data_IF_675453105774
#
_entry.id   IF_675453105774
#
_cell.length_a   1.000
_cell.length_b   1.000
_cell.length_c   1.000
_cell.angle_alpha   90.00
_cell.angle_beta   90.00
_cell.angle_gamma   90.00
#
_symmetry.space_group_name_H-M   'P 1'
#
loop_
_entity.id
_entity.type
_entity.pdbx_description
1 polymer ?
#
# COMPACT_ATOMS: atom_id res chain seq x y z
N UNK A 1 2.03 20.55 -4.40
CA UNK A 1 1.40 20.41 -3.54
C UNK A 1 1.59 22.40 -3.68
N UNK A 2 2.09 23.13 -3.43
CA UNK A 2 1.75 24.56 -4.01
C UNK A 2 1.84 24.96 -5.58
N UNK A 3 2.45 23.83 -6.15
CA UNK A 3 2.23 24.26 -7.76
C UNK A 3 1.21 23.27 -8.58
N UNK A 4 1.61 22.03 -7.98
CA UNK A 4 0.39 20.97 -8.81
C UNK A 4 -0.61 21.05 -7.90
N UNK A 5 -1.09 21.64 -6.51
CA UNK A 5 -2.15 20.96 -5.82
C UNK A 5 -3.46 21.95 -6.69
N UNK A 6 -4.04 21.86 -5.75
CA UNK A 6 -5.87 22.40 -5.92
C UNK A 6 -6.76 22.91 -4.34
N UNK A 7 -7.40 23.32 -4.68
CA UNK A 7 -8.31 23.53 -3.20
C UNK A 7 -9.60 22.38 -3.22
N UNK A 8 -9.93 21.34 -2.56
CA UNK A 8 -10.61 20.54 -2.06
C UNK A 8 -11.93 20.70 -1.48
N UNK A 9 -12.95 20.25 -1.07
CA UNK A 9 -14.28 20.56 -1.09
C UNK A 9 -14.70 21.05 0.36
N UNK A 10 -13.29 21.39 1.12
CA UNK A 10 -13.27 21.66 2.50
C UNK A 10 -12.18 23.37 2.03
N UNK A 11 -12.27 23.59 1.10
CA UNK A 11 -11.56 25.01 0.98
C UNK A 11 -10.23 24.59 0.96
N UNK A 12 -9.48 23.48 0.65
CA UNK A 12 -7.57 23.31 1.62
C UNK A 12 -7.33 22.94 0.09
N UNK A 13 -6.07 23.75 0.10
CA UNK A 13 -4.68 23.35 -0.56
C UNK A 13 -4.41 21.89 -1.06
N UNK A 14 -4.55 21.20 -1.71
CA UNK A 14 -4.16 19.66 -1.31
C UNK A 14 -4.07 19.09 -2.69
N UNK A 15 -3.36 17.98 -2.45
CA UNK A 15 -2.70 16.84 -3.61
C UNK A 15 -3.02 15.75 -3.56
N UNK A 16 -4.30 15.53 -4.11
CA UNK A 16 -4.84 13.85 -3.80
C UNK A 16 -4.79 13.50 -5.20
N UNK A 17 -4.42 11.96 -5.37
CA UNK A 17 -3.77 11.86 -6.89
C UNK A 17 -3.41 10.30 -7.09
N UNK A 18 -4.81 9.57 -7.77
CA UNK A 18 -4.27 8.12 -8.16
C UNK A 18 -3.44 8.07 -9.46
N UNK A 19 -2.58 7.68 -9.33
CA UNK A 19 -1.63 8.16 -10.25
C UNK A 19 -0.95 6.69 -11.39
N UNK A 20 -1.51 6.02 -12.64
CA UNK A 20 -1.11 4.70 -13.39
C UNK A 20 -0.03 5.17 -14.50
N UNK A 21 -0.11 3.78 -15.04
CA UNK A 21 0.75 3.76 -16.02
C UNK A 21 -0.13 4.40 -17.61
N UNK A 22 0.73 3.82 -18.74
CA UNK A 22 0.21 4.15 -20.14
C UNK A 22 -0.09 5.66 -20.04
N UNK A 23 -1.27 6.00 -19.52
CA UNK A 23 -2.01 7.66 -19.70
C UNK A 23 -1.97 8.24 -18.57
N UNK A 24 -1.67 10.12 -18.94
CA UNK A 24 -1.91 11.13 -17.53
C UNK A 24 -2.99 10.88 -17.25
N UNK A 25 -3.14 10.79 -15.75
CA UNK A 25 -4.26 10.64 -15.21
C UNK A 25 -5.33 12.11 -15.43
N UNK A 26 -6.91 12.84 -15.00
CA UNK A 26 -6.59 14.03 -14.95
C UNK A 26 -6.02 15.45 -14.46
N UNK A 27 -4.91 15.01 -13.76
CA UNK A 27 -4.62 15.93 -13.18
C UNK A 27 -3.20 16.38 -13.86
N UNK A 28 -3.18 15.49 -14.73
CA UNK A 28 -1.53 15.84 -15.94
C UNK A 28 -0.65 14.56 -15.35
N UNK A 29 -0.92 13.64 -14.48
CA UNK A 29 0.65 12.49 -13.63
C UNK A 29 0.26 11.55 -14.44
N UNK A 30 1.34 10.81 -14.37
CA UNK A 30 1.36 9.38 -14.99
C UNK A 30 2.67 9.03 -14.57
N UNK A 31 2.62 8.11 -14.28
CA UNK A 31 3.86 6.89 -13.50
C UNK A 31 4.53 5.91 -15.21
N UNK A 32 6.14 7.04 -15.08
CA UNK A 32 6.39 6.19 -16.13
C UNK A 32 7.54 5.46 -15.42
N UNK A 33 8.24 4.19 -16.59
CA UNK A 33 8.63 3.43 -16.17
C UNK A 33 9.76 3.30 -16.70
N UNK A 34 11.45 2.86 -16.59
CA UNK A 34 12.32 2.49 -16.78
C UNK A 34 13.09 1.24 -16.54
N UNK A 35 13.97 0.86 -16.92
CA UNK A 35 15.04 -1.04 -16.80
C UNK A 35 14.52 -0.65 -14.97
N UNK A 36 15.41 0.37 -14.41
CA UNK A 36 15.85 0.27 -12.99
C UNK A 36 14.93 1.43 -12.24
N UNK A 37 14.09 1.96 -12.72
CA UNK A 37 13.31 2.86 -12.01
C UNK A 37 11.93 3.24 -12.37
N UNK A 38 10.80 3.53 -11.41
CA UNK A 38 9.52 4.23 -11.65
C UNK A 38 9.36 5.81 -11.34
N UNK A 39 9.13 6.16 -12.18
CA UNK A 39 8.93 7.88 -11.87
C UNK A 39 7.68 8.17 -11.96
N UNK A 40 7.33 9.10 -11.31
CA UNK A 40 6.32 9.83 -11.16
C UNK A 40 6.11 11.54 -11.98
N UNK A 41 5.53 11.15 -13.65
CA UNK A 41 5.61 12.35 -14.63
C UNK A 41 4.69 13.34 -14.58
N UNK A 42 4.74 14.53 -14.91
CA UNK A 42 3.68 15.46 -14.76
C UNK A 42 4.22 16.09 -16.32
N UNK A 43 2.42 16.08 -16.94
CA UNK A 43 2.88 16.63 -19.14
C UNK A 43 3.48 18.04 -18.76
N UNK A 44 3.09 18.80 -18.22
CA UNK A 44 3.50 20.09 -18.14
C UNK A 44 4.78 20.21 -17.49
N UNK A 45 5.21 19.47 -16.60
CA UNK A 45 6.37 19.73 -15.60
C UNK A 45 7.51 18.58 -15.68
N UNK A 46 7.28 17.66 -15.98
CA UNK A 46 8.57 16.60 -16.49
C UNK A 46 8.02 15.77 -15.04
N UNK A 47 9.78 15.24 -14.89
CA UNK A 47 9.73 14.22 -13.66
C UNK A 47 9.72 14.71 -12.87
N UNK A 48 8.70 14.75 -11.50
CA UNK A 48 8.33 14.95 -10.12
C UNK A 48 9.49 14.43 -9.08
N UNK A 49 9.31 13.17 -9.07
CA UNK A 49 9.97 11.98 -7.97
C UNK A 49 10.24 10.78 -8.78
N UNK A 50 11.53 10.27 -8.25
CA UNK A 50 12.12 8.61 -9.11
C UNK A 50 12.19 7.81 -7.76
N UNK A 51 11.63 6.55 -7.96
CA UNK A 51 11.75 5.79 -7.04
C UNK A 51 12.99 4.63 -7.90
N UNK A 52 13.92 4.33 -7.58
CA UNK A 52 14.54 3.14 -7.67
C UNK A 52 13.93 1.79 -7.30
N UNK A 53 13.52 0.96 -8.69
CA UNK A 53 12.98 -0.76 -8.52
C UNK A 53 13.88 -1.61 -7.45
N UNK A 54 15.00 -1.17 -7.35
CA UNK A 54 15.92 -1.72 -6.03
C UNK A 54 15.25 -1.53 -4.90
N UNK A 55 15.59 0.09 -4.52
CA UNK A 55 14.69 0.66 -3.50
C UNK A 55 13.43 -0.27 -3.39
N UNK A 56 12.08 -0.15 -3.95
CA UNK A 56 10.95 -0.40 -4.02
C UNK A 56 11.23 -2.14 -3.20
N UNK A 57 11.51 -2.99 -4.40
CA UNK A 57 12.16 -3.92 -3.66
C UNK A 57 12.53 -4.43 -2.37
N UNK A 58 13.60 -4.03 -2.31
CA UNK A 58 13.99 -4.27 -0.78
C UNK A 58 13.04 -3.45 0.10
N UNK A 59 12.27 -2.74 0.09
CA UNK A 59 11.13 -2.31 1.27
C UNK A 59 9.70 -3.26 1.19
N UNK A 60 9.68 -3.46 -0.56
CA UNK A 60 8.52 -4.50 0.09
C UNK A 60 8.76 -5.89 0.18
N UNK A 61 9.92 -6.31 0.45
CA UNK A 61 10.29 -8.00 0.51
C UNK A 61 10.05 -7.72 2.18
N UNK A 62 10.43 -6.48 2.58
CA UNK A 62 10.96 -6.24 4.36
C UNK A 62 9.35 -6.10 4.80
N UNK A 63 8.50 -5.62 4.06
CA UNK A 63 7.32 -5.37 4.71
C UNK A 63 6.42 -6.67 4.36
N UNK A 64 6.28 -7.17 3.23
CA UNK A 64 5.04 -8.25 2.71
C UNK A 64 5.41 -9.80 3.19
N UNK A 65 6.42 -10.23 3.76
CA UNK A 65 7.15 -11.14 3.79
C UNK A 65 5.56 -12.36 3.81
N UNK A 66 4.89 -12.50 4.37
CA UNK A 66 3.90 -12.74 4.47
C UNK A 66 2.77 -11.69 5.15
N UNK A 67 1.33 -12.05 4.64
CA UNK A 67 0.31 -10.98 5.40
C UNK A 67 -0.97 -12.40 5.75
N UNK A 68 -1.66 -11.19 6.35
CA UNK A 68 -3.29 -12.28 6.75
C UNK A 68 -4.50 -11.05 6.01
N UNK A 69 -5.07 -11.31 5.10
CA UNK A 69 -5.98 -10.65 4.13
C UNK A 69 -7.02 -11.03 4.84
N UNK A 70 -7.99 -9.97 5.39
CA UNK A 70 -9.00 -9.84 5.95
C UNK A 70 -10.20 -9.15 5.03
N UNK A 71 -10.86 -9.94 4.55
CA UNK A 71 -12.27 -8.99 3.92
C UNK A 71 -13.58 -9.36 4.77
N UNK A 72 -14.62 -8.21 4.65
CA UNK A 72 -15.69 -8.01 5.47
C UNK A 72 -16.95 -7.37 4.13
N UNK A 73 -17.85 -7.52 4.47
CA UNK A 73 -18.95 -7.32 4.10
C UNK A 73 -19.76 -5.86 5.01
N UNK A 74 -19.55 -4.89 4.19
CA UNK A 74 -19.64 -3.59 5.07
C UNK A 74 -21.60 -3.06 4.80
N UNK A 75 -22.14 -2.52 5.72
CA UNK A 75 -23.55 -2.36 5.52
C UNK A 75 -23.32 -1.04 6.24
N UNK A 76 -24.14 -0.36 6.19
CA UNK A 76 -24.92 0.75 6.55
C UNK A 76 -26.33 0.75 7.26
N UNK A 77 -26.39 1.34 8.80
CA UNK A 77 -27.95 0.81 9.28
C UNK A 77 -27.99 2.50 10.32
N UNK A 78 -28.89 3.23 9.84
CA UNK A 78 -29.06 4.40 11.12
C UNK A 78 -27.77 5.32 11.40
N UNK A 79 -26.75 5.62 9.91
CA UNK A 79 -25.63 6.47 10.29
C UNK A 79 -24.32 5.82 10.39
N UNK A 80 -24.39 4.34 11.11
CA UNK A 80 -23.18 4.10 11.28
C UNK A 80 -23.22 2.73 10.52
N UNK A 81 -21.99 2.58 10.44
CA UNK A 81 -21.08 1.78 9.74
C UNK A 81 -20.72 -0.15 10.06
N UNK A 82 -21.42 -0.93 10.06
CA UNK A 82 -20.92 -2.27 10.62
C UNK A 82 -20.05 -2.87 9.46
N UNK A 83 -19.33 -4.06 9.63
CA UNK A 83 -17.86 -4.81 8.89
C UNK A 83 -18.48 -6.18 9.87
N UNK A 84 -18.97 -7.17 8.91
CA UNK A 84 -19.05 -8.17 8.93
C UNK A 84 -17.72 -8.88 7.81
N UNK A 85 -16.85 -9.54 9.49
CA UNK A 85 -15.60 -10.34 8.52
C UNK A 85 -15.87 -11.38 8.30
N UNK A 86 -16.04 -12.13 7.33
CA UNK A 86 -16.45 -12.86 6.60
C UNK A 86 -15.63 -14.27 5.56
N UNK A 87 -14.35 -13.68 5.73
CA UNK A 87 -13.27 -13.96 4.70
C UNK A 87 -12.33 -13.78 5.30
N UNK A 88 -10.86 -14.47 5.33
CA UNK A 88 -9.67 -14.44 5.73
C UNK A 88 -8.85 -15.44 5.13
N UNK A 89 -7.61 -14.85 4.59
CA UNK A 89 -6.81 -15.39 3.84
C UNK A 89 -4.96 -15.22 4.38
N UNK A 90 -4.45 -16.47 4.86
CA UNK A 90 -2.72 -16.78 5.03
C UNK A 90 -2.36 -16.35 3.22
N UNK A 91 -1.18 -15.20 3.28
CA UNK A 91 -0.53 -15.30 2.21
C UNK A 91 0.71 -15.27 2.42
N UNK A 92 1.55 -15.87 1.80
CA UNK A 92 3.15 -16.13 2.06
C UNK A 92 3.87 -16.48 0.62
N UNK A 93 5.18 -16.52 1.02
CA UNK A 93 6.01 -16.63 -0.44
C UNK A 93 5.82 -15.19 -1.40
N UNK A 94 6.10 -13.86 -0.61
CA UNK A 94 6.07 -12.82 -1.60
C UNK A 94 6.54 -12.77 -2.37
N UNK A 95 6.95 -12.69 -3.56
CA UNK A 95 7.74 -12.25 -4.70
C UNK A 95 7.26 -11.22 -5.25
N UNK A 96 8.54 -10.56 -4.86
CA UNK A 96 8.97 -8.89 -5.55
C UNK A 96 9.08 -8.64 -7.03
N UNK A 97 9.63 -9.64 -7.26
CA UNK A 97 9.46 -9.46 -8.89
C UNK A 97 8.22 -9.56 -9.59
N UNK A 98 7.21 -10.43 -9.27
CA UNK A 98 5.81 -10.52 -9.85
C UNK A 98 4.91 -9.40 -9.09
N UNK A 99 5.45 -8.77 -7.79
CA UNK A 99 4.59 -6.94 -7.34
C UNK A 99 4.91 -6.48 -8.24
N UNK A 100 6.48 -5.91 -8.61
CA UNK A 100 6.89 -4.71 -9.46
C UNK A 100 6.34 -5.00 -10.61
N UNK A 101 5.99 -6.46 -11.52
CA UNK A 101 5.19 -6.57 -12.78
C UNK A 101 3.74 -6.18 -12.51
N UNK A 102 3.07 -6.60 -11.71
CA UNK A 102 1.60 -6.21 -11.15
C UNK A 102 1.51 -3.95 -11.42
N UNK A 103 2.48 -3.26 -10.45
CA UNK A 103 3.18 -1.86 -10.92
C UNK A 103 3.31 -1.45 -12.15
N UNK A 104 3.98 -2.44 -12.88
CA UNK A 104 4.09 -2.19 -14.15
C UNK A 104 2.79 -2.11 -15.08
N UNK A 105 2.15 -3.30 -15.18
CA UNK A 105 1.40 -3.80 -15.58
C UNK A 105 -0.47 -2.80 -15.06
N UNK A 106 -0.63 -1.64 -14.08
CA UNK A 106 -1.12 -0.83 -13.41
C UNK A 106 -2.12 -1.15 -12.54
N UNK A 107 -2.38 -2.65 -12.42
CA UNK A 107 -2.55 -2.93 -11.35
C UNK A 107 -2.85 -2.41 -9.72
N UNK A 108 -1.12 -1.99 -9.77
CA UNK A 108 -0.92 -1.33 -8.53
C UNK A 108 -0.21 0.15 -8.88
N UNK A 109 -1.44 1.44 -8.48
CA UNK A 109 -1.28 2.37 -8.46
C UNK A 109 -0.71 3.17 -7.33
N UNK A 110 0.01 4.57 -7.76
CA UNK A 110 0.98 5.88 -6.36
C UNK A 110 -0.70 6.45 -6.80
N UNK A 111 -0.57 6.82 -5.05
CA UNK A 111 -1.64 7.90 -3.95
C UNK A 111 -0.37 8.82 -3.73
N UNK A 112 -1.09 10.19 -4.38
CA UNK A 112 -0.84 11.23 -3.80
C UNK A 112 -1.44 11.60 -2.31
N UNK A 113 -1.31 11.74 -1.25
CA UNK A 113 -2.55 11.85 -0.37
C UNK A 113 -2.09 13.09 0.82
N UNK A 114 -1.92 14.46 0.17
CA UNK A 114 -0.89 15.36 0.59
C UNK A 114 -2.09 16.61 0.85
N UNK A 115 -2.34 17.27 2.03
CA UNK A 115 -3.35 18.64 2.11
C UNK A 115 -2.26 19.41 3.04
N UNK A 116 -3.06 20.95 3.07
CA UNK A 116 -2.50 22.17 4.03
C UNK A 116 -3.75 22.14 4.84
N UNK A 117 -2.98 22.16 5.97
CA UNK A 117 -4.63 21.99 7.81
C UNK A 117 -4.27 23.57 7.98
N UNK A 118 -5.41 24.12 8.16
CA UNK A 118 -5.73 25.10 8.31
C UNK A 118 -4.79 25.98 9.15
N UNK A 119 -3.97 25.71 10.29
CA UNK A 119 -2.56 26.41 10.76
C UNK A 119 -1.48 26.20 9.89
N UNK A 120 -1.41 25.95 8.50
CA UNK A 120 -0.48 26.21 7.37
C UNK A 120 0.13 25.00 7.33
N UNK A 121 0.50 24.00 8.44
CA UNK A 121 0.96 22.93 8.50
C UNK A 121 0.88 21.47 7.20
N UNK A 122 1.46 21.14 6.60
CA UNK A 122 1.51 19.89 5.72
C UNK A 122 0.94 18.71 6.39
N UNK A 123 0.06 18.49 6.12
CA UNK A 123 -0.11 17.01 6.50
C UNK A 123 0.11 16.18 5.00
N UNK A 124 0.96 15.62 5.39
CA UNK A 124 1.56 14.31 4.26
C UNK A 124 1.41 13.09 5.38
N UNK A 125 0.14 12.26 4.27
CA UNK A 125 0.14 10.66 4.95
C UNK A 125 1.03 9.52 4.20
N UNK A 126 1.91 10.31 3.52
CA UNK A 126 2.80 9.35 3.03
C UNK A 126 2.43 8.84 1.51
N UNK A 127 3.17 8.68 0.55
CA UNK A 127 2.82 8.07 -0.55
C UNK A 127 2.49 6.49 -0.82
N UNK A 128 1.65 6.18 -1.17
CA UNK A 128 1.30 4.69 -0.88
C UNK A 128 1.06 4.53 -2.44
N UNK A 129 1.91 2.72 -2.59
CA UNK A 129 1.55 1.74 -3.67
C UNK A 129 0.51 1.11 -3.51
N UNK A 130 -0.68 0.96 -3.86
CA UNK A 130 -2.16 0.52 -4.16
C UNK A 130 -2.50 -0.22 -5.08
N UNK A 131 -3.21 -2.04 -4.75
CA UNK A 131 -3.74 -2.22 -5.73
C UNK A 131 -5.12 -2.00 -5.64
N UNK A 132 -5.26 -2.21 -7.11
CA UNK A 132 -6.64 -1.62 -7.53
C UNK A 132 -8.01 -2.90 -7.70
N UNK A 133 -7.40 -4.03 -7.85
CA UNK A 133 -7.92 -5.45 -7.72
C UNK A 133 -7.22 -6.45 -7.25
N UNK A 134 -8.10 -6.43 -6.21
CA UNK A 134 -7.04 -7.39 -4.78
C UNK A 134 -7.03 -9.01 -5.21
N UNK A 135 -8.43 -9.29 -5.98
CA UNK A 135 -7.59 -10.69 -6.69
C UNK A 135 -6.25 -10.93 -7.34
N UNK A 136 -5.91 -9.92 -7.87
CA UNK A 136 -4.67 -9.90 -8.86
C UNK A 136 -3.49 -9.84 -7.55
N UNK A 137 -3.58 -9.42 -6.29
CA UNK A 137 -2.87 -9.49 -5.28
C UNK A 137 -1.62 -10.75 -5.30
N UNK A 138 -2.94 -11.91 -5.67
CA UNK A 138 -2.40 -13.47 -5.18
C UNK A 138 -1.19 -13.91 -6.61
N UNK A 139 -1.11 -13.10 -7.19
CA UNK A 139 0.21 -13.20 -7.96
C UNK A 139 1.08 -12.54 -7.36
N UNK A 140 1.40 -12.30 -6.79
CA UNK A 140 2.55 -11.67 -6.01
C UNK A 140 2.77 -12.38 -4.24
N UNK A 141 1.86 -14.00 -4.54
CA UNK A 141 2.50 -14.57 -3.35
C UNK A 141 2.37 -15.78 -3.94
N UNK A 142 2.95 -17.17 -3.44
CA UNK A 142 2.96 -18.16 -3.47
C UNK A 142 1.84 -19.44 -3.12
N UNK A 143 1.74 -18.41 -1.79
CA UNK A 143 0.61 -19.25 -1.03
C UNK A 143 -0.85 -18.64 -0.66
N UNK A 144 -2.06 -19.16 -1.17
CA UNK A 144 -3.46 -18.78 -0.24
C UNK A 144 -3.53 -19.62 -0.23
N UNK A 145 -4.04 -19.33 1.76
CA UNK A 145 -4.42 -20.26 2.55
C UNK A 145 -5.77 -20.01 3.38
N UNK A 146 -7.35 -20.37 2.90
CA UNK A 146 -8.17 -19.98 3.63
C UNK A 146 -7.82 -20.34 5.27
N UNK A 147 -8.62 -19.19 6.29
CA UNK A 147 -8.54 -18.85 7.48
C UNK A 147 -9.60 -19.08 8.55
N UNK A 148 -10.90 -18.92 7.86
CA UNK A 148 -12.20 -18.95 8.84
C UNK A 148 -13.21 -20.55 8.12
N UNK A 149 -12.51 -21.31 7.25
CA UNK A 149 -13.33 -22.72 6.93
C UNK A 149 -13.66 -23.78 8.41
N UNK A 150 -14.24 -24.11 8.29
CA UNK A 150 -14.76 -24.63 9.69
C UNK A 150 -14.30 -26.38 9.98
N UNK A 151 -13.21 -26.38 9.06
CA UNK A 151 -12.27 -27.50 9.26
C UNK A 151 -10.59 -27.14 9.48
N UNK A 152 -10.17 -25.80 9.52
CA UNK A 152 -8.98 -25.72 9.79
C UNK A 152 -8.26 -25.75 11.29
N UNK A 153 -7.61 -26.80 11.34
CA UNK A 153 -6.76 -26.82 12.23
C UNK A 153 -5.89 -25.96 12.30
N UNK A 154 -5.85 -24.61 12.83
CA UNK A 154 -4.80 -23.42 12.85
C UNK A 154 -3.82 -24.37 13.64
N UNK A 155 -3.01 -24.62 13.92
CA UNK A 155 -1.88 -24.96 14.93
C UNK A 155 -1.18 -23.51 15.48
N UNK A 156 -2.10 -22.37 15.56
CA UNK A 156 -0.44 -21.51 16.36
C UNK A 156 0.56 -22.16 17.06
N UNK A 157 1.80 -22.47 16.54
CA UNK A 157 3.20 -22.70 17.50
C UNK A 157 3.28 -21.44 17.68
N UNK A 158 2.67 -21.27 19.13
CA UNK A 158 2.77 -19.91 20.22
C UNK A 158 4.40 -20.23 19.62
N UNK A 159 5.31 -18.73 19.90
CA UNK A 159 6.67 -18.79 19.36
C UNK A 159 7.01 -19.07 21.21
N UNK A 160 8.15 -19.68 21.03
CA UNK A 160 8.91 -19.87 22.01
C UNK A 160 9.35 -18.43 23.37
N UNK A 161 8.75 -18.78 24.75
CA UNK A 161 9.03 -18.29 25.35
C UNK A 161 9.98 -17.08 25.68
N UNK A 162 10.86 -17.45 24.88
CA UNK A 162 12.62 -16.81 24.69
C UNK A 162 12.83 -16.34 24.06
N UNK A 163 11.78 -16.38 22.80
CA UNK A 163 11.66 -15.32 21.62
C UNK A 163 11.51 -14.05 21.55
N UNK A 164 9.86 -14.24 23.05
CA UNK A 164 9.37 -12.61 22.97
C UNK A 164 10.33 -12.17 23.71
N UNK A 165 10.82 -12.68 24.96
CA UNK A 165 11.82 -11.73 26.14
C UNK A 165 12.99 -11.33 25.02
N UNK A 166 13.72 -12.14 23.71
CA UNK A 166 14.83 -11.63 23.06
C UNK A 166 14.20 -10.15 22.12
N UNK A 167 12.90 -10.20 22.26
CA UNK A 167 12.54 -8.81 21.55
C UNK A 167 12.19 -7.71 22.49
N UNK A 168 11.92 -8.21 23.18
CA UNK A 168 11.75 -6.78 24.59
C UNK A 168 13.52 -6.69 24.77
N UNK A 169 14.30 -7.19 24.87
CA UNK A 169 15.53 -7.04 25.41
C UNK A 169 16.42 -5.80 24.41
N UNK A 170 15.99 -6.14 22.67
CA UNK A 170 16.57 -5.48 22.09
C UNK A 170 16.22 -4.31 21.44
N UNK A 171 15.18 -3.49 22.84
CA UNK A 171 14.54 -2.41 22.61
C UNK A 171 14.78 -1.13 23.88
N UNK A 172 15.30 -2.18 24.78
CA UNK A 172 15.80 -1.30 25.83
C UNK A 172 17.30 -0.73 26.21
N UNK A 173 18.08 -1.03 24.99
CA UNK A 173 19.71 -0.66 24.94
C UNK A 173 20.15 0.49 24.10
N UNK A 174 18.84 1.55 23.36
CA UNK A 174 19.27 2.34 23.01
C UNK A 174 18.75 3.87 24.43
N UNK A 175 19.31 4.06 24.89
CA UNK A 175 19.01 5.34 25.49
C UNK A 175 20.80 5.95 25.72
#
# INVERSE_FOLDING_TARGET
>A
MRELGYEDSKGRQALKSTIGTGEPNSRGFLLDYDTDSVEVVHEDYGTCAVYPLTLLRNVFERKLPALILVIADVEERNDREYFWYNEAYYLDGFDSDEFLQLMRDGEITLDLRMHIKDNGNIRNRGTAWRIMDDNKLDRAFEVRKPLLEDDVDIEFERPVQEELNAFDDETDSDE
#
